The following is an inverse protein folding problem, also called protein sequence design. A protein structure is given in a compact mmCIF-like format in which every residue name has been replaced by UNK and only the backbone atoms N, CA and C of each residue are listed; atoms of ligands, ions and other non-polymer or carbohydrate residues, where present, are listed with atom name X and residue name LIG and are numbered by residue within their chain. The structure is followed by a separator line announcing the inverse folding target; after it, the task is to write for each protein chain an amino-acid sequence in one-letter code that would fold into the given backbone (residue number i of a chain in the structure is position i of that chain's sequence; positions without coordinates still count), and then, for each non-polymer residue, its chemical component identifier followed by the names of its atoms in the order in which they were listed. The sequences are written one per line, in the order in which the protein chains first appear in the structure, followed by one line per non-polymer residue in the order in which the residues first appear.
data_IF_685065350208
#
_entry.id   IF_685065350208
#
_cell.length_a   1.000
_cell.length_b   1.000
_cell.length_c   1.000
_cell.angle_alpha   90.00
_cell.angle_beta   90.00
_cell.angle_gamma   90.00
#
_symmetry.space_group_name_H-M   'P 1'
#
loop_
_entity.id
_entity.type
_entity.pdbx_description
1 polymer ?
#
# COMPACT_ATOMS: atom_id res chain seq x y z
N UNK A 1 14.83 -3.95 6.48
CA UNK A 1 13.96 -5.27 6.65
C UNK A 1 13.43 -5.35 4.85
N UNK A 2 14.03 -6.42 4.32
CA UNK A 2 13.75 -6.77 3.01
C UNK A 2 12.38 -6.86 2.63
N UNK A 3 12.29 -6.40 2.09
CA UNK A 3 10.42 -6.75 0.68
C UNK A 3 11.40 -7.21 -0.63
N UNK A 4 10.85 -8.10 -1.07
CA UNK A 4 10.81 -8.56 -2.45
C UNK A 4 9.12 -7.62 -3.30
N UNK A 5 9.95 -6.76 -4.06
CA UNK A 5 8.90 -6.04 -4.85
C UNK A 5 8.94 -6.11 -6.52
N UNK A 6 7.99 -6.35 -6.73
CA UNK A 6 7.61 -6.91 -8.47
C UNK A 6 7.92 -5.42 -9.08
N UNK A 7 8.31 -5.40 -10.51
CA UNK A 7 8.04 -3.89 -11.17
C UNK A 7 6.70 -2.91 -11.10
N UNK A 8 5.81 -3.69 -11.18
CA UNK A 8 4.29 -3.30 -10.85
C UNK A 8 4.45 -2.58 -9.89
N UNK A 9 4.95 -2.97 -8.33
CA UNK A 9 4.66 -2.80 -7.00
C UNK A 9 6.03 -1.79 -7.11
N UNK A 10 6.68 -1.52 -7.50
CA UNK A 10 7.95 -0.61 -7.56
C UNK A 10 7.46 1.07 -8.38
N UNK A 11 6.84 1.06 -9.28
CA UNK A 11 6.27 2.07 -10.59
C UNK A 11 5.07 2.63 -9.46
N UNK A 12 4.02 1.64 -8.98
CA UNK A 12 3.31 2.57 -8.09
C UNK A 12 3.67 3.55 -7.06
N UNK A 13 5.07 2.69 -6.21
CA UNK A 13 4.67 3.46 -5.21
C UNK A 13 5.81 4.84 -5.49
N UNK A 14 6.94 4.49 -6.84
CA UNK A 14 7.79 5.76 -7.06
C UNK A 14 6.37 6.97 -7.61
N UNK A 15 4.79 6.53 -8.03
CA UNK A 15 4.02 7.53 -8.62
C UNK A 15 3.71 8.32 -7.63
N UNK A 16 3.45 7.11 -6.30
CA UNK A 16 2.66 7.92 -4.82
C UNK A 16 3.58 8.72 -4.43
N UNK A 17 5.10 9.10 -4.93
CA UNK A 17 5.97 10.04 -3.70
C UNK A 17 6.16 11.43 -4.42
N UNK A 18 6.22 12.17 -3.34
CA UNK A 18 7.12 13.27 -4.09
C UNK A 18 8.69 13.87 -3.50
N UNK A 19 9.40 13.97 -3.98
CA UNK A 19 10.76 13.90 -3.39
C UNK A 19 10.34 15.73 -2.28
N UNK A 20 11.01 15.67 -1.28
CA UNK A 20 11.10 17.31 -0.75
C UNK A 20 12.69 17.49 -0.96
N UNK A 21 13.01 18.51 -0.63
CA UNK A 21 13.86 19.18 -0.13
C UNK A 21 13.72 20.40 0.73
N UNK A 22 14.60 20.73 1.18
CA UNK A 22 14.70 21.79 2.12
C UNK A 22 15.79 22.47 1.27
N UNK A 23 14.78 23.53 0.62
CA UNK A 23 15.61 24.94 0.22
C UNK A 23 15.45 25.96 1.41
N UNK A 24 16.89 26.03 1.17
CA UNK A 24 17.54 26.87 2.40
C UNK A 24 17.08 28.37 2.51
N UNK A 25 16.65 28.67 3.75
CA UNK A 25 16.89 29.86 4.19
C UNK A 25 15.24 30.57 3.82
N UNK A 26 14.01 29.86 3.14
CA UNK A 26 12.96 30.26 2.99
C UNK A 26 11.56 29.79 3.33
N UNK A 27 10.87 29.76 4.92
CA UNK A 27 9.33 29.08 4.57
C UNK A 27 9.28 27.55 4.99
N UNK A 28 9.25 27.07 6.23
CA UNK A 28 9.24 25.91 6.75
C UNK A 28 8.35 24.49 5.91
N UNK A 29 7.99 25.09 5.18
CA UNK A 29 6.66 24.52 4.13
C UNK A 29 7.53 23.72 2.96
N UNK A 30 7.80 22.65 3.37
CA UNK A 30 8.79 21.39 2.17
C UNK A 30 8.17 21.68 1.03
N UNK A 31 8.73 22.23 0.31
CA UNK A 31 7.93 22.59 -1.30
C UNK A 31 8.50 21.33 -2.31
N UNK A 32 7.26 20.09 -2.43
CA UNK A 32 7.57 19.16 -3.30
C UNK A 32 7.44 19.83 -4.95
N UNK A 33 8.44 19.48 -6.11
CA UNK A 33 8.87 20.05 -7.02
C UNK A 33 6.98 19.54 -8.17
N UNK A 34 6.52 18.64 -7.98
CA UNK A 34 5.37 18.35 -8.38
C UNK A 34 3.85 19.21 -7.64
N UNK A 35 3.12 19.75 -8.34
CA UNK A 35 1.75 20.31 -7.99
C UNK A 35 1.31 18.57 -7.72
N UNK A 36 0.97 18.21 -6.10
CA UNK A 36 0.56 17.59 -5.19
C UNK A 36 -0.76 17.03 -6.76
N UNK A 37 -0.45 16.06 -7.41
CA UNK A 37 -1.86 15.69 -8.29
C UNK A 37 -2.12 14.89 -7.77
N UNK A 38 -3.57 14.31 -7.46
CA UNK A 38 -4.13 13.67 -6.59
C UNK A 38 -3.69 11.71 -6.16
N UNK A 39 -2.98 11.43 -6.66
CA UNK A 39 -2.22 10.24 -6.87
C UNK A 39 -0.92 10.60 -5.61
N UNK A 40 0.07 11.84 -6.00
CA UNK A 40 1.32 11.86 -5.07
C UNK A 40 0.45 12.14 -3.60
N UNK A 41 0.51 11.07 -2.45
CA UNK A 41 -0.48 11.03 -2.25
C UNK A 41 0.87 11.59 -0.50
N UNK A 42 2.02 11.34 -0.35
CA UNK A 42 3.02 11.69 0.59
C UNK A 42 4.50 11.81 0.03
N UNK A 43 5.48 12.65 0.90
CA UNK A 43 6.52 12.87 0.12
C UNK A 43 7.79 12.04 0.81
N UNK A 44 8.78 11.89 0.00
CA UNK A 44 9.75 11.28 0.80
C UNK A 44 10.94 11.68 0.77
N UNK A 45 12.49 10.91 1.08
CA UNK A 45 13.22 11.67 0.70
C UNK A 45 13.92 11.38 -0.32
N UNK A 46 15.08 12.02 -1.02
CA UNK A 46 15.70 11.82 -1.90
C UNK A 46 16.49 9.97 -2.17
N UNK A 47 17.39 9.97 -0.86
CA UNK A 47 17.24 8.55 -0.95
C UNK A 47 16.47 7.40 -1.09
N UNK A 48 14.97 7.71 -0.36
CA UNK A 48 14.06 6.35 -0.85
C UNK A 48 13.75 6.70 -2.52
N UNK A 49 13.89 7.98 -3.10
CA UNK A 49 13.44 7.98 -4.29
C UNK A 49 14.26 6.75 -5.18
N UNK A 50 15.75 7.33 -4.80
CA UNK A 50 16.55 6.72 -5.29
C UNK A 50 16.98 5.36 -5.45
N UNK A 51 16.78 5.05 -4.06
CA UNK A 51 16.77 3.67 -3.95
C UNK A 51 15.46 2.95 -4.63
N UNK A 52 14.20 3.13 -4.56
CA UNK A 52 12.85 2.64 -5.47
C UNK A 52 13.82 3.14 -7.36
N UNK A 53 13.90 3.93 -7.64
CA UNK A 53 14.35 4.26 -9.11
C UNK A 53 15.51 2.92 -9.68
N UNK A 54 16.72 2.85 -8.41
CA UNK A 54 17.36 2.17 -8.77
C UNK A 54 16.91 0.51 -9.28
N UNK A 55 16.46 0.16 -8.61
CA UNK A 55 15.30 -1.16 -8.78
C UNK A 55 14.50 -0.97 -9.64
N UNK A 56 13.90 -0.30 -10.33
CA UNK A 56 12.84 -0.02 -11.59
C UNK A 56 13.83 -0.13 -12.57
N UNK A 57 15.25 0.54 -12.97
CA UNK A 57 15.99 0.28 -13.44
C UNK A 57 16.43 -1.16 -14.27
N UNK A 58 16.91 -1.86 -13.44
CA UNK A 58 17.58 -3.11 -12.73
C UNK A 58 16.42 -4.06 -13.49
N UNK A 59 15.02 -4.11 -12.75
CA UNK A 59 13.52 -4.93 -12.82
C UNK A 59 13.39 -4.25 -14.61
N UNK A 60 13.23 -3.00 -15.20
CA UNK A 60 13.30 -3.21 -16.43
C UNK A 60 13.55 -4.00 -17.62
N UNK A 61 14.89 -4.80 -17.40
CA UNK A 61 15.31 -5.20 -18.58
C UNK A 61 15.43 -7.32 -17.69
N UNK A 62 14.36 -7.50 -16.71
CA UNK A 62 14.25 -8.45 -16.06
C UNK A 62 12.75 -9.01 -15.43
N UNK A 63 12.11 -9.36 -15.97
CA UNK A 63 10.38 -9.42 -15.10
C UNK A 63 10.71 -10.64 -14.66
N UNK A 64 11.33 -10.05 -13.15
CA UNK A 64 11.18 -11.07 -11.53
C UNK A 64 10.79 -9.87 -10.54
N UNK A 65 11.43 -10.23 -10.06
CA UNK A 65 11.09 -9.77 -8.14
C UNK A 65 12.21 -9.37 -8.37
N UNK A 66 12.37 -8.14 -6.94
CA UNK A 66 14.35 -7.04 -6.61
C UNK A 66 13.81 -7.46 -5.10
N UNK A 67 14.92 -8.11 -4.24
CA UNK A 67 14.94 -7.73 -2.54
C UNK A 67 15.47 -6.05 -2.50
N UNK A 68 14.62 -5.23 -1.99
CA UNK A 68 14.85 -4.01 -1.46
C UNK A 68 14.72 -3.74 0.14
N UNK A 69 16.25 -3.66 0.50
CA UNK A 69 15.91 -2.83 2.11
C UNK A 69 14.99 -1.59 2.41
N UNK A 70 14.45 -1.79 3.37
CA UNK A 70 13.55 -0.43 4.28
C UNK A 70 13.89 -0.54 5.14
N UNK A 71 13.91 0.80 5.90
CA UNK A 71 13.77 0.81 7.30
C UNK A 71 12.60 1.17 7.62
N UNK A 72 12.14 1.61 8.80
CA UNK A 72 10.78 1.46 9.89
C UNK A 72 10.26 2.61 9.55
N UNK A 73 10.49 3.38 9.30
CA UNK A 73 10.06 4.94 8.70
C UNK A 73 9.70 4.55 7.25
N UNK A 74 10.15 4.60 6.17
CA UNK A 74 10.27 3.79 4.76
C UNK A 74 8.85 3.22 4.99
N UNK A 75 8.76 1.91 5.85
CA UNK A 75 7.84 0.82 6.08
C UNK A 75 6.50 1.81 6.16
N UNK A 76 6.35 2.74 7.21
CA UNK A 76 5.26 3.63 7.65
C UNK A 76 5.02 4.48 6.37
N UNK A 77 5.63 5.26 5.65
CA UNK A 77 5.60 5.80 4.86
C UNK A 77 4.90 5.07 3.58
N UNK A 78 5.86 4.05 3.25
CA UNK A 78 5.29 3.57 2.39
C UNK A 78 3.78 2.67 2.48
N UNK A 79 3.31 2.18 3.69
CA UNK A 79 1.81 2.38 4.07
C UNK A 79 1.06 3.04 3.78
N UNK A 80 1.49 4.39 3.50
CA UNK A 80 0.44 5.17 3.43
C UNK A 80 -0.29 5.64 2.23
N UNK A 81 1.30 5.50 1.42
CA UNK A 81 0.71 5.57 -0.21
C UNK A 81 0.09 4.15 -0.38
N UNK A 82 0.46 2.84 -0.35
CA UNK A 82 -0.01 2.15 -0.94
C UNK A 82 -1.90 1.75 -0.79
N UNK A 83 -2.50 2.19 -1.60
CA UNK A 83 -3.66 2.26 -1.51
C UNK A 83 -4.57 0.36 -2.07
N UNK A 84 -5.21 0.20 -1.08
CA UNK A 84 -5.64 -1.18 -1.04
C UNK A 84 -6.81 -1.83 -2.85
N UNK A 85 -6.97 -0.85 -3.10
CA UNK A 85 -7.97 -1.28 -4.23
C UNK A 85 -7.15 -1.29 -5.93
N UNK A 86 -6.02 -1.00 -5.54
CA UNK A 86 -4.70 -0.45 -6.68
C UNK A 86 -4.39 -2.07 -7.43
N UNK A 87 -4.87 -1.69 -8.86
CA UNK A 87 -4.79 -3.18 -9.55
C UNK A 87 -3.19 -2.03 -10.42
N UNK A 88 -2.27 -3.26 -10.96
CA UNK A 88 -1.64 -2.72 -12.25
C UNK A 88 -1.07 -3.92 -12.85
N UNK A 89 -1.38 -3.60 -14.36
CA UNK A 89 -1.30 -4.18 -15.32
C UNK A 89 -2.30 -6.64 -14.83
N UNK A 90 -3.38 -5.69 -13.91
CA UNK A 90 -4.36 -7.08 -13.46
C UNK A 90 -3.50 -7.66 -12.42
N UNK A 91 -2.47 -7.24 -11.80
CA UNK A 91 -1.80 -7.69 -9.99
C UNK A 91 -2.64 -6.24 -9.58
N UNK A 92 -2.76 -6.77 -7.80
CA UNK A 92 -3.77 -6.23 -7.05
C UNK A 92 -2.37 -6.08 -6.23
N UNK A 93 -1.47 -5.10 -6.97
CA UNK A 93 -0.52 -3.72 -6.03
C UNK A 93 -0.32 -3.96 -4.90
N UNK A 94 -2.01 -2.87 -4.16
CA UNK A 94 -2.47 -2.55 -3.38
C UNK A 94 -2.26 -3.15 -1.95
N UNK A 95 -2.70 -4.51 -2.51
CA UNK A 95 -3.24 -5.09 -1.37
C UNK A 95 -1.86 -6.19 -0.60
N UNK A 96 -0.97 -6.39 -2.44
CA UNK A 96 0.36 -7.29 -2.11
C UNK A 96 1.06 -6.22 -0.99
N UNK A 97 1.54 -5.10 -1.99
CA UNK A 97 1.92 -3.87 -0.89
C UNK A 97 1.82 -3.97 0.74
N UNK A 98 0.33 -3.94 0.87
CA UNK A 98 0.40 -3.63 2.54
C UNK A 98 0.44 -4.85 3.00
N UNK A 99 0.07 -6.26 2.39
CA UNK A 99 0.74 -7.69 2.86
C UNK A 99 2.27 -7.82 3.33
N UNK A 100 3.03 -7.43 2.52
CA UNK A 100 4.37 -7.31 2.67
C UNK A 100 4.99 -6.42 3.42
N UNK A 101 4.54 -5.02 3.56
CA UNK A 101 5.10 -4.16 4.53
C UNK A 101 4.07 -4.48 6.03
N UNK A 102 2.92 -4.84 6.37
CA UNK A 102 2.77 -5.64 7.59
C UNK A 102 3.48 -6.55 7.87
N UNK A 103 3.64 -7.48 7.38
CA UNK A 103 4.78 -8.79 7.77
C UNK A 103 5.91 -8.10 8.33
N UNK A 104 6.46 -7.58 7.31
CA UNK A 104 8.01 -6.57 7.78
C UNK A 104 7.57 -5.75 9.21
N UNK A 105 6.72 -4.73 9.35
CA UNK A 105 6.46 -4.64 10.52
C UNK A 105 6.01 -5.51 11.72
N UNK A 106 4.83 -6.22 11.60
CA UNK A 106 4.57 -6.80 12.07
C UNK A 106 5.92 -7.64 12.88
N UNK A 107 6.86 -8.50 12.06
CA UNK A 107 8.12 -9.29 12.58
C UNK A 107 9.00 -8.19 13.32
N UNK A 108 9.01 -6.46 13.20
CA UNK A 108 9.48 -6.08 14.40
C UNK A 108 8.83 -5.43 15.47
N UNK A 109 7.74 -5.85 15.66
CA UNK A 109 6.50 -5.35 16.63
C UNK A 109 6.25 -7.44 17.41
N UNK A 110 6.81 -8.18 16.87
CA UNK A 110 6.01 -9.55 16.44
C UNK A 110 5.75 -9.88 18.29
N UNK A 111 6.52 -9.48 19.40
CA UNK A 111 6.83 -9.48 20.93
C UNK A 111 5.51 -9.14 21.37
N UNK A 112 5.41 -7.55 20.75
CA UNK A 112 3.94 -6.52 21.91
C UNK A 112 2.69 -7.10 21.11
N UNK A 113 2.57 -7.44 19.59
CA UNK A 113 1.51 -7.78 19.08
C UNK A 113 1.10 -9.27 19.38
N UNK A 114 1.62 -9.72 19.87
CA UNK A 114 0.98 -11.40 20.10
C UNK A 114 0.69 -11.28 21.23
N UNK A 115 1.10 -10.41 22.51
CA UNK A 115 0.45 -10.59 23.51
C UNK A 115 -0.78 -9.15 23.50
N UNK A 116 -0.82 -8.10 22.67
CA UNK A 116 -2.12 -7.35 22.36
C UNK A 116 -3.39 -8.64 21.65
N UNK A 117 -2.76 -9.41 20.94
CA UNK A 117 -4.30 -10.48 20.18
C UNK A 117 -4.76 -11.21 21.15
N UNK A 118 -3.30 -12.09 22.01
CA UNK A 118 -3.85 -12.48 23.22
C UNK A 118 -4.74 -12.19 24.16
N UNK A 119 -4.69 -10.84 23.84
CA UNK A 119 -5.85 -10.39 25.08
C UNK A 119 -6.83 -9.77 24.58
N UNK A 120 -7.43 -9.68 23.33
CA UNK A 120 -8.45 -9.80 22.42
C UNK A 120 -9.50 -10.67 22.92
N UNK A 121 -10.92 -10.40 23.42
CA UNK A 121 -11.88 -11.66 23.37
C UNK A 121 -12.17 -11.74 22.16
N UNK A 122 -11.94 -13.66 22.24
CA UNK A 122 -12.19 -14.61 21.45
C UNK A 122 -13.41 -13.65 19.85
N UNK A 123 -12.88 -13.52 19.03
CA UNK A 123 -13.68 -13.05 17.94
C UNK A 123 -15.25 -13.52 17.84
N UNK A 124 -15.83 -13.03 17.99
CA UNK A 124 -17.92 -13.77 18.17
C UNK A 124 -18.15 -14.13 16.50
N UNK A 125 -18.13 -15.21 15.84
CA UNK A 125 -18.13 -15.90 14.83
C UNK A 125 -19.69 -15.74 14.41
N UNK A 126 -20.47 -14.79 15.04
CA UNK A 126 -22.27 -14.56 14.85
C UNK A 126 -22.43 -13.63 13.99
N UNK A 127 -21.11 -13.12 14.00
CA UNK A 127 -21.25 -11.33 13.20
C UNK A 127 -20.74 -11.51 11.94
N UNK A 128 -19.93 -12.72 11.88
CA UNK A 128 -19.34 -12.42 10.24
C UNK A 128 -20.72 -13.19 9.34
N UNK A 129 -21.41 -14.41 9.90
CA UNK A 129 -22.73 -14.79 8.99
C UNK A 129 -23.25 -14.01 8.96
N UNK A 130 -23.16 -12.63 9.82
CA UNK A 130 -24.97 -11.78 9.47
C UNK A 130 -24.31 -10.73 8.36
N UNK A 131 -22.77 -10.42 8.43
CA UNK A 131 -22.01 -9.45 6.56
C UNK A 131 -22.81 -10.38 5.48
N UNK A 132 -22.37 -11.77 5.85
CA UNK A 132 -22.40 -12.48 4.51
C UNK A 132 -23.95 -12.62 4.08
N UNK A 133 -24.43 -12.79 4.71
CA UNK A 133 -26.27 -12.97 4.41
C UNK A 133 -26.64 -11.94 3.93
N UNK A 134 -26.24 -10.57 4.46
CA UNK A 134 -26.66 -9.19 4.13
C UNK A 134 -25.95 -8.48 2.60
N UNK A 135 -24.65 -9.15 2.74
CA UNK A 135 -24.29 -8.86 1.18
C UNK A 135 -25.32 -10.03 0.08
N UNK A 136 -25.32 -10.63 0.09
CA UNK A 136 -26.10 -11.79 -0.96
C UNK A 136 -27.04 -10.80 -1.29
N UNK A 137 -28.15 -10.37 0.09
CA UNK A 137 -29.03 -9.56 -0.11
C UNK A 137 -29.20 -8.60 -1.09
N UNK A 138 -27.65 -8.01 -1.01
CA UNK A 138 -27.93 -6.29 -1.92
C UNK A 138 -27.76 -6.96 -2.89
N UNK A 139 -26.68 -8.27 -3.73
CA UNK A 139 -26.50 -8.61 -4.68
C UNK A 139 -27.54 -8.93 -5.55
N UNK A 140 -28.55 -10.01 -4.87
CA UNK A 140 -30.01 -10.03 -5.27
C UNK A 140 -30.60 -9.16 -5.90
N UNK A 141 -30.69 -7.88 -5.15
CA UNK A 141 -31.40 -6.81 -5.59
C UNK A 141 -31.30 -6.06 -6.57
N UNK A 142 -29.93 -6.37 -7.34
CA UNK A 142 -29.37 -5.59 -8.64
C UNK A 142 -30.17 -6.56 -9.38
N UNK A 143 -30.58 -8.09 -9.87
CA UNK A 143 -30.70 -8.27 -10.75
C UNK A 143 -32.20 -8.57 -11.22
N UNK A 144 -33.39 -7.91 -10.22
CA UNK A 144 -34.17 -7.39 -10.46
C UNK A 144 -34.61 -6.53 -11.28
N UNK A 145 -33.64 -5.29 -11.80
CA UNK A 145 -34.04 -3.46 -12.05
C UNK A 145 -33.79 -4.63 -13.33
N UNK A 146 -32.75 -5.18 -14.11
CA UNK A 146 -32.20 -5.50 -15.83
C UNK A 146 -33.07 -5.84 -16.37
N UNK A 147 -34.65 -6.44 -16.23
CA UNK A 147 -35.55 -7.84 -16.74
C UNK A 147 -36.63 -6.82 -17.37
N UNK A 148 -36.77 -5.34 -16.88
CA UNK A 148 -38.34 -5.13 -17.26
C UNK A 148 -37.59 -3.93 -18.36
N UNK A 149 -36.86 -3.96 -19.43
CA UNK A 149 -36.66 -3.23 -20.54
C UNK A 149 -37.02 -3.74 -21.44
N UNK A 150 -38.13 -3.95 -21.94
CA UNK A 150 -38.57 -4.11 -23.55
C UNK A 150 -39.66 -3.35 -23.97
#
# INVERSE_FOLDING_TARGET
MLLNLTLNELLYLDDGLTVIREDGDLDTRYSGYRALAPMAVSAASPELLLKLGSAIVVLTDVDEVIPIEFDEDELWLLREVSQSVVNYNGESVGINLKRKIYRALSSLYAGELLEELDDLPPVDDSLTDAVDKKNNDYLDAYHYLEDDSE
#
